data_IF_632183631313
#
_entry.id   IF_632183631313
#
_cell.length_a   1.000
_cell.length_b   1.000
_cell.length_c   1.000
_cell.angle_alpha   90.00
_cell.angle_beta   90.00
_cell.angle_gamma   90.00
#
_symmetry.space_group_name_H-M   'P 1'
#
loop_
_entity.id
_entity.type
_entity.pdbx_description
1 polymer ?
#
# COMPACT_ATOMS: atom_id res chain seq x y z
N UNK A 1 -4.49 15.01 -10.33
CA UNK A 1 -3.82 16.47 -10.62
C UNK A 1 -5.35 17.26 -11.27
N UNK A 2 -5.55 16.97 -11.90
CA UNK A 2 -6.70 17.91 -12.69
C UNK A 2 -7.48 18.68 -11.31
N UNK A 3 -7.71 18.39 -10.34
CA UNK A 3 -8.15 19.07 -9.04
C UNK A 3 -6.99 19.81 -8.37
N UNK A 4 -6.04 19.82 -8.83
CA UNK A 4 -5.17 20.72 -8.04
C UNK A 4 -4.07 19.55 -6.78
N UNK A 5 -4.50 18.30 -6.89
CA UNK A 5 -3.93 17.66 -6.18
C UNK A 5 -2.82 16.69 -6.55
N UNK A 6 -1.49 16.81 -5.76
CA UNK A 6 -0.52 15.81 -6.19
C UNK A 6 -0.62 14.85 -5.96
N UNK A 7 0.33 14.01 -6.65
CA UNK A 7 -0.34 12.41 -6.96
C UNK A 7 1.74 11.67 -6.48
N UNK A 8 1.25 10.97 -5.39
CA UNK A 8 2.58 10.17 -5.17
C UNK A 8 1.74 8.44 -5.53
N UNK A 9 2.81 7.98 -6.81
CA UNK A 9 2.41 6.76 -6.99
C UNK A 9 3.65 5.84 -6.83
N UNK A 10 3.16 4.74 -5.51
CA UNK A 10 4.11 3.79 -5.24
C UNK A 10 4.06 2.72 -5.31
N UNK A 11 3.47 2.40 -6.99
CA UNK A 11 3.47 1.30 -7.66
C UNK A 11 3.20 0.07 -6.77
N UNK A 12 3.07 -1.13 -7.08
CA UNK A 12 2.90 -2.52 -7.11
C UNK A 12 3.48 -2.52 -5.22
N UNK A 13 2.29 -1.78 -4.34
CA UNK A 13 2.30 -2.03 -3.07
C UNK A 13 1.47 -3.12 -2.58
N UNK A 14 1.50 -3.43 -1.13
CA UNK A 14 0.12 -4.72 -0.28
C UNK A 14 -0.19 -3.12 0.42
N UNK A 15 -1.21 -3.41 0.45
CA UNK A 15 -2.70 -2.51 1.06
C UNK A 15 -1.97 -1.88 2.59
N UNK A 16 -1.61 -2.80 3.49
CA UNK A 16 -0.70 -2.34 4.72
C UNK A 16 0.57 -0.98 4.56
N UNK A 17 1.20 -1.59 2.77
CA UNK A 17 2.18 -0.34 2.54
C UNK A 17 1.65 0.99 2.16
N UNK A 18 0.37 0.98 1.48
CA UNK A 18 -0.46 1.74 1.09
C UNK A 18 -0.64 2.88 2.38
N UNK A 19 -1.68 1.82 3.22
CA UNK A 19 -1.90 2.75 4.67
C UNK A 19 -0.47 3.31 5.45
N UNK A 20 0.48 2.90 5.70
CA UNK A 20 1.96 3.40 5.87
C UNK A 20 2.13 4.46 5.20
N UNK A 21 1.80 4.37 3.96
CA UNK A 21 2.47 5.29 2.27
C UNK A 21 1.60 6.79 2.97
N UNK A 22 0.47 6.64 3.50
CA UNK A 22 -0.20 8.02 3.28
C UNK A 22 -0.18 8.74 4.90
N UNK A 23 0.43 7.96 5.53
CA UNK A 23 0.79 9.09 7.16
C UNK A 23 2.36 9.30 7.25
N UNK A 24 3.09 8.45 6.33
CA UNK A 24 4.43 8.77 6.41
C UNK A 24 5.05 9.94 4.69
N UNK A 25 3.80 10.12 3.89
CA UNK A 25 4.06 11.46 2.99
C UNK A 25 2.98 12.36 3.89
N UNK A 26 2.40 12.46 4.89
CA UNK A 26 1.20 13.72 5.37
C UNK A 26 0.55 13.64 4.68
N UNK A 27 -0.27 12.83 3.60
CA UNK A 27 -0.90 12.74 2.33
C UNK A 27 -2.47 12.85 3.41
N UNK A 28 -3.50 13.66 2.01
CA UNK A 28 -4.77 13.63 2.20
C UNK A 28 -5.25 12.56 2.28
N UNK A 29 -5.28 11.18 1.63
CA UNK A 29 -5.72 10.04 1.76
C UNK A 29 -4.65 9.38 0.52
N UNK A 30 -5.32 8.22 0.54
CA UNK A 30 -4.84 6.93 -0.72
C UNK A 30 -5.76 6.11 -1.24
N UNK A 31 -5.21 5.59 -2.51
CA UNK A 31 -7.05 5.02 -3.47
C UNK A 31 -5.49 3.84 -3.93
N UNK A 32 -6.12 2.42 -3.66
CA UNK A 32 -5.62 1.21 -3.85
C UNK A 32 -6.24 0.64 -5.08
N UNK A 33 -5.76 0.31 -6.00
CA UNK A 33 -6.21 0.15 -7.44
C UNK A 33 -6.47 -1.58 -7.24
N UNK A 34 -7.31 -2.28 -6.83
CA UNK A 34 -7.29 -4.18 -6.71
C UNK A 34 -8.59 -4.80 -6.70
N UNK A 35 -8.76 -5.79 -7.30
CA UNK A 35 -9.59 -6.71 -7.59
C UNK A 35 -9.47 -7.89 -6.51
N UNK A 36 -9.01 -7.28 -5.38
CA UNK A 36 -8.79 -8.34 -4.06
C UNK A 36 -9.06 -9.89 -4.55
N UNK A 37 -9.73 -11.13 -3.97
CA UNK A 37 -9.38 -11.83 -4.29
C UNK A 37 -10.97 -12.25 -5.05
N UNK A 38 -11.63 -10.97 -5.64
CA UNK A 38 -12.55 -11.30 -6.78
C UNK A 38 -11.80 -11.75 -8.11
N UNK A 39 -12.64 -12.81 -9.00
CA UNK A 39 -11.86 -12.85 -10.39
C UNK A 39 -11.60 -11.95 -11.35
N UNK A 40 -10.74 -11.82 -12.26
CA UNK A 40 -9.77 -11.05 -12.88
C UNK A 40 -10.55 -9.71 -13.91
N UNK A 41 -11.72 -10.21 -13.77
CA UNK A 41 -12.68 -9.25 -14.59
C UNK A 41 -13.35 -8.24 -13.64
N UNK A 42 -13.23 -8.15 -12.44
CA UNK A 42 -13.64 -7.56 -11.59
C UNK A 42 -12.23 -6.25 -11.52
N UNK A 43 -12.27 -5.49 -10.51
CA UNK A 43 -11.34 -4.07 -10.53
C UNK A 43 -12.18 -3.18 -9.32
N UNK A 44 -11.53 -2.75 -8.40
CA UNK A 44 -12.24 -1.67 -7.59
C UNK A 44 -11.00 -0.58 -6.72
N UNK A 45 -11.60 0.53 -6.60
CA UNK A 45 -11.06 0.84 -5.62
C UNK A 45 -10.80 1.00 -4.10
N UNK A 46 -9.87 0.73 -3.12
CA UNK A 46 -10.07 0.69 -1.76
C UNK A 46 -9.71 2.64 -1.61
N UNK A 47 -10.84 3.05 -1.03
CA UNK A 47 -9.97 4.41 -0.60
C UNK A 47 -9.96 4.99 1.18
N UNK A 48 -8.22 5.40 1.08
CA UNK A 48 -8.16 5.87 2.68
C UNK A 48 -8.68 7.29 2.80
N UNK A 49 -8.11 7.39 4.13
CA UNK A 49 -8.30 8.73 4.45
C UNK A 49 -6.84 9.50 4.90
N UNK A 50 -6.71 10.30 5.69
CA UNK A 50 -5.60 10.78 6.11
C UNK A 50 -4.84 10.36 7.12
N UNK A 51 -5.34 9.31 7.75
CA UNK A 51 -4.86 8.81 8.88
C UNK A 51 -4.30 7.29 8.29
N UNK A 52 -4.72 6.77 7.13
CA UNK A 52 -4.13 6.16 6.32
C UNK A 52 -4.84 4.73 6.79
N UNK A 53 -6.29 4.97 6.83
CA UNK A 53 -7.56 3.99 7.49
C UNK A 53 -8.93 4.04 6.42
N UNK A 54 -9.02 2.65 6.34
CA UNK A 54 -10.28 2.88 4.83
C UNK A 54 -11.40 3.64 5.51
N UNK A 55 -12.14 5.03 4.59
CA UNK A 55 -13.31 5.30 4.79
C UNK A 55 -14.26 4.54 5.62
N UNK A 56 -14.59 5.29 6.89
CA UNK A 56 -16.02 4.56 7.07
C UNK A 56 -17.04 5.01 6.65
N UNK A 57 -18.36 4.15 7.24
CA UNK A 57 -19.50 4.70 6.45
C UNK A 57 -20.05 5.97 5.94
N UNK A 58 -19.69 6.49 6.62
CA UNK A 58 -20.49 8.49 6.98
C UNK A 58 -19.44 9.10 5.80
N UNK A 59 -18.00 8.29 5.95
CA UNK A 59 -17.33 9.34 4.77
C UNK A 59 -17.78 8.53 3.43
N UNK A 60 -17.69 7.48 3.29
CA UNK A 60 -18.01 6.28 2.25
C UNK A 60 -19.48 6.78 1.62
N UNK A 61 -20.27 7.38 2.25
CA UNK A 61 -21.31 7.93 1.86
C UNK A 61 -21.39 9.42 1.19
N UNK A 62 -20.52 10.31 1.80
CA UNK A 62 -20.16 11.55 1.64
C UNK A 62 -19.48 11.34 -0.24
N UNK A 63 -18.58 10.56 -0.29
CA UNK A 63 -17.55 10.48 -1.55
C UNK A 63 -18.86 10.07 -2.57
N UNK A 64 -20.00 8.77 -2.32
CA UNK A 64 -20.51 8.59 -3.16
C UNK A 64 -22.00 10.05 -3.11
N UNK A 65 -22.11 10.76 -2.55
CA UNK A 65 -22.87 11.66 -2.62
C UNK A 65 -22.42 13.03 -3.39
N UNK A 66 -21.04 13.18 -3.41
CA UNK A 66 -19.74 14.10 -3.96
C UNK A 66 -19.96 13.43 -5.64
N UNK A 67 -19.84 12.59 -5.83
CA UNK A 67 -20.09 11.94 -7.36
C UNK A 67 -21.26 11.87 -7.93
N UNK A 68 -22.24 11.54 -7.49
CA UNK A 68 -23.35 11.69 -7.61
C UNK A 68 -24.18 13.12 -8.36
N UNK A 69 -23.43 13.71 -7.32
CA UNK A 69 -23.76 15.95 -7.41
C UNK A 69 -22.78 15.92 -8.83
N UNK A 70 -21.67 15.21 -9.21
CA UNK A 70 -20.45 15.70 -10.49
C UNK A 70 -20.23 17.03 -9.64
N UNK A 71 -20.06 16.85 -8.08
CA UNK A 71 -19.58 17.83 -7.47
C UNK A 71 -17.82 18.42 -7.13
N UNK A 72 -17.41 18.59 -8.49
CA UNK A 72 -16.06 18.45 -8.60
C UNK A 72 -15.53 20.14 -9.55
N UNK A 73 -14.74 20.57 -8.75
CA UNK A 73 -13.96 21.82 -8.87
C UNK A 73 -12.86 22.02 -9.48
N UNK A 74 -12.68 21.45 -10.94
CA UNK A 74 -11.29 21.89 -11.61
C UNK A 74 -10.04 22.74 -11.75
N UNK A 75 -8.87 22.16 -11.20
CA UNK A 75 -7.83 23.69 -11.31
C UNK A 75 -7.85 23.90 -12.34
N UNK A 76 -7.14 25.36 -12.43
CA UNK A 76 -7.02 26.08 -13.77
C UNK A 76 -5.32 25.39 -14.10
N UNK A 77 -4.86 25.66 -15.41
CA UNK A 77 -3.38 25.25 -15.80
C UNK A 77 -2.51 25.28 -15.02
N UNK A 78 -2.60 26.54 -14.28
CA UNK A 78 -1.17 26.82 -13.67
C UNK A 78 -1.37 26.43 -12.22
N UNK A 79 -2.70 25.41 -12.06
CA UNK A 79 -3.01 25.22 -10.49
C UNK A 79 -2.99 23.12 -10.25
N UNK A 80 -3.01 22.94 -12.09
CA UNK A 80 -2.54 21.27 -11.85
C UNK A 80 -1.44 20.67 -11.04
N UNK A 81 -2.15 19.76 -10.12
CA UNK A 81 -1.58 18.84 -9.41
C UNK A 81 -0.27 18.23 -10.17
N UNK A 82 0.62 17.85 -9.24
CA UNK A 82 2.07 17.35 -9.95
C UNK A 82 1.99 15.66 -9.32
N UNK A 83 2.94 14.50 -10.59
CA UNK A 83 3.17 13.59 -10.30
C UNK A 83 4.43 13.11 -9.67
N UNK A 84 5.15 12.29 -9.28
CA UNK A 84 5.92 11.58 -8.97
C UNK A 84 5.63 10.51 -8.50
N UNK A 85 7.20 9.57 -9.00
CA UNK A 85 6.88 7.94 -8.48
C UNK A 85 8.09 7.78 -7.09
N UNK A 86 7.25 7.14 -6.50
CA UNK A 86 8.78 6.63 -5.16
C UNK A 86 8.10 5.24 -4.98
N UNK A 87 9.22 4.76 -5.53
CA UNK A 87 9.62 3.25 -5.08
C UNK A 87 9.87 2.62 -4.22
N UNK A 88 10.08 3.35 -3.15
CA UNK A 88 11.12 3.10 -1.97
C UNK A 88 9.99 2.43 -0.68
N UNK A 89 8.67 2.27 -0.96
CA UNK A 89 7.91 2.40 -0.07
C UNK A 89 7.77 0.49 0.66
N UNK A 90 8.16 0.14 -0.44
CA UNK A 90 8.23 -1.56 0.04
C UNK A 90 9.26 -1.92 1.04
N UNK A 91 10.36 -1.03 0.90
CA UNK A 91 11.50 -1.04 2.10
C UNK A 91 11.59 -0.24 3.41
N UNK A 92 10.94 1.67 3.08
CA UNK A 92 9.89 2.02 4.41
C UNK A 92 8.98 0.97 4.83
N UNK A 93 8.26 0.08 4.70
CA UNK A 93 7.55 -0.81 5.38
C UNK A 93 8.10 -1.98 6.37
N UNK A 94 8.88 -2.41 4.83
CA UNK A 94 10.11 -3.73 6.10
C UNK A 94 11.21 -2.92 7.06
N UNK A 95 11.69 -1.67 7.02
CA UNK A 95 12.18 -1.15 8.18
C UNK A 95 11.16 -0.73 8.98
N UNK A 96 10.51 -0.44 9.03
CA UNK A 96 9.11 -0.08 9.82
C UNK A 96 8.84 -1.62 10.64
N UNK A 97 8.81 -2.64 9.90
CA UNK A 97 8.71 -3.97 10.49
C UNK A 97 9.60 -4.05 11.73
N UNK A 98 10.77 -4.02 10.91
CA UNK A 98 12.21 -4.63 11.49
C UNK A 98 12.11 -3.34 13.19
N UNK A 99 12.44 -2.43 12.87
CA UNK A 99 12.53 -1.43 14.32
C UNK A 99 11.02 -1.66 15.32
N UNK A 100 9.99 -3.07 15.31
CA UNK A 100 9.36 -2.86 16.29
C UNK A 100 9.74 -3.74 16.99
N UNK A 101 9.17 -2.73 18.42
CA UNK A 101 10.14 -3.41 19.81
C UNK A 101 9.66 -5.39 19.99
N UNK A 102 9.06 -5.69 19.21
CA UNK A 102 8.82 -6.99 19.52
C UNK A 102 9.04 -7.93 18.19
N UNK A 103 9.50 -7.38 17.28
CA UNK A 103 10.63 -7.92 16.20
C UNK A 103 12.03 -8.04 16.85
N UNK A 104 12.58 -9.43 17.08
CA UNK A 104 13.74 -10.20 17.11
C UNK A 104 14.55 -10.72 16.24
N UNK A 105 15.00 -9.68 15.30
CA UNK A 105 15.67 -10.50 14.38
C UNK A 105 17.27 -11.43 14.54
N UNK A 106 17.12 -11.02 15.38
CA UNK A 106 18.72 -12.01 16.42
C UNK A 106 17.73 -13.42 17.07
N UNK A 107 16.64 -13.55 17.12
CA UNK A 107 15.64 -14.60 17.92
C UNK A 107 15.47 -15.45 16.67
N UNK A 108 14.92 -14.72 15.60
CA UNK A 108 14.40 -15.61 14.37
C UNK A 108 15.62 -15.88 13.26
N UNK A 109 16.42 -15.25 13.38
CA UNK A 109 18.13 -15.97 12.53
C UNK A 109 18.74 -17.32 13.48
N UNK A 110 18.48 -17.03 14.47
CA UNK A 110 18.87 -18.23 15.71
C UNK A 110 17.65 -19.57 15.48
N UNK A 111 16.89 -19.08 15.54
CA UNK A 111 15.61 -20.16 15.06
C UNK A 111 15.27 -21.28 13.70
N UNK A 112 16.50 -20.75 12.75
CA UNK A 112 16.53 -21.38 11.88
C UNK A 112 15.36 -21.86 10.78
N UNK A 113 14.36 -20.90 10.93
CA UNK A 113 13.14 -21.12 10.54
C UNK A 113 12.95 -21.94 8.68
N UNK A 114 12.44 -22.87 8.61
CA UNK A 114 11.89 -22.89 6.94
C UNK A 114 10.26 -22.58 6.60
N UNK A 115 10.71 -21.70 5.67
CA UNK A 115 9.18 -20.82 5.65
C UNK A 115 8.87 -21.42 3.96
N UNK A 116 7.63 -21.85 3.97
CA UNK A 116 7.32 -21.55 2.61
C UNK A 116 6.33 -20.59 2.31
N UNK A 117 6.31 -19.72 1.23
CA UNK A 117 5.48 -18.41 0.99
C UNK A 117 4.40 -19.09 -0.59
N UNK A 118 3.49 -18.88 -0.62
CA UNK A 118 2.25 -18.44 -1.74
C UNK A 118 1.87 -17.24 -1.96
N UNK A 119 1.91 -16.64 -3.03
CA UNK A 119 1.72 -15.21 -3.32
C UNK A 119 1.05 -14.79 -4.30
N UNK A 120 0.44 -16.21 -4.92
CA UNK A 120 -0.69 -16.09 -5.55
C UNK A 120 0.01 -15.83 -7.13
N UNK A 121 1.01 -15.22 -7.76
CA UNK A 121 1.37 -13.95 -8.47
C UNK A 121 0.87 -12.70 -8.13
N UNK A 122 1.22 -12.70 -7.08
CA UNK A 122 0.54 -11.14 -6.68
C UNK A 122 1.67 -9.90 -5.80
N UNK A 123 1.52 -8.72 -5.18
CA UNK A 123 2.32 -8.11 -4.74
C UNK A 123 3.37 -8.53 -3.36
N UNK A 124 2.31 -9.83 -2.83
CA UNK A 124 3.07 -10.38 -1.71
C UNK A 124 4.59 -11.19 -2.12
N UNK A 125 4.51 -11.33 -3.64
CA UNK A 125 5.81 -11.63 -3.87
C UNK A 125 7.16 -10.58 -4.33
N UNK A 126 6.74 -9.47 -4.10
CA UNK A 126 7.88 -7.99 -4.03
C UNK A 126 8.26 -8.01 -2.85
N UNK A 127 7.23 -8.21 -1.77
CA UNK A 127 7.25 -7.55 -0.29
C UNK A 127 8.07 -8.84 0.51
N UNK A 128 7.46 -9.97 0.58
CA UNK A 128 7.65 -11.05 1.35
C UNK A 128 8.63 -11.96 1.31
N UNK A 129 9.44 -11.92 0.13
CA UNK A 129 11.06 -12.21 0.31
C UNK A 129 12.21 -11.38 0.55
N UNK A 130 11.62 -10.30 0.38
CA UNK A 130 12.80 -9.29 0.77
C UNK A 130 12.59 -8.98 2.47
N UNK A 131 11.68 -8.94 3.16
CA UNK A 131 11.03 -8.96 4.48
C UNK A 131 11.85 -10.20 5.24
N UNK A 132 11.54 -11.50 4.72
CA UNK A 132 12.26 -12.82 5.32
C UNK A 132 13.58 -12.52 5.41
N UNK A 133 14.10 -12.17 3.74
CA UNK A 133 15.76 -12.34 4.00
C UNK A 133 16.37 -11.11 4.85
N UNK A 134 15.63 -9.87 5.18
CA UNK A 134 16.30 -9.10 6.10
C UNK A 134 15.58 -9.55 7.58
N UNK A 135 14.83 -10.38 7.70
CA UNK A 135 14.70 -11.30 9.21
C UNK A 135 16.04 -11.99 9.64
N UNK A 136 16.63 -12.46 7.93
CA UNK A 136 17.55 -13.32 8.36
C UNK A 136 17.18 -15.10 8.20
N UNK A 137 15.92 -14.91 7.51
CA UNK A 137 15.42 -16.58 7.28
C UNK A 137 16.30 -16.80 5.91
N UNK A 138 16.98 -17.91 6.18
CA UNK A 138 17.68 -18.92 5.15
C UNK A 138 17.08 -19.75 3.86
N UNK A 139 15.61 -20.06 4.45
CA UNK A 139 15.13 -21.25 4.03
C UNK A 139 13.95 -20.54 3.49
N UNK A 140 13.81 -20.09 2.12
CA UNK A 140 12.29 -19.55 1.82
C UNK A 140 12.13 -20.80 0.53
N UNK A 141 11.16 -21.74 0.76
CA UNK A 141 10.78 -21.94 -0.70
C UNK A 141 9.56 -20.86 -1.15
N UNK A 142 9.24 -20.01 -2.30
CA UNK A 142 8.97 -19.39 -3.06
C UNK A 142 7.73 -20.11 -3.79
N UNK A 143 6.16 -20.02 -3.50
CA UNK A 143 5.18 -20.57 -4.66
C UNK A 143 4.55 -19.42 -5.02
N UNK A 144 4.33 -19.52 -6.74
CA UNK A 144 3.67 -17.95 -7.26
C UNK A 144 3.81 -16.69 -6.70
N UNK A 145 5.09 -16.08 -6.93
CA UNK A 145 5.81 -15.23 -6.60
C UNK A 145 6.44 -14.51 -7.39
#
# INVERSE_FOLDING_TARGET
>A
MGMGWDVVDIDLASTPTTELAVTMEGASGGIILTASHNPKQWNALKLLNEKGEFLNAAEGQEVLRIAAAEEFDYAEVDQLGSYRQDLSYNQKHIDSVLALDLVDVEAIRKANFRVAIDCVNSVGGIILPQLLEQLGVQHVEKLYC
#
